data_IF_468210824480
#
_entry.id   IF_468210824480
#
_cell.length_a   1.000
_cell.length_b   1.000
_cell.length_c   1.000
_cell.angle_alpha   90.00
_cell.angle_beta   90.00
_cell.angle_gamma   90.00
#
_symmetry.space_group_name_H-M   'P 1'
#
loop_
_entity.id
_entity.type
_entity.pdbx_description
1 polymer ?
#
# COMPACT_ATOMS: atom_id res chain seq x y z
N UNK A 1 -14.22 12.80 -0.97
CA UNK A 1 -13.20 12.69 -0.03
C UNK A 1 -13.18 14.14 0.79
N UNK A 2 -13.31 14.87 0.14
CA UNK A 2 -13.82 16.44 0.85
C UNK A 2 -14.39 16.55 2.02
N UNK A 3 -15.59 16.12 2.32
CA UNK A 3 -16.54 15.70 3.36
C UNK A 3 -15.28 14.91 4.18
N UNK A 4 -14.64 14.11 4.13
CA UNK A 4 -13.72 13.69 4.91
C UNK A 4 -12.36 14.31 5.83
N UNK A 5 -12.09 14.98 4.69
CA UNK A 5 -10.77 15.82 4.96
C UNK A 5 -10.75 16.95 5.47
N UNK A 6 -12.27 17.76 5.06
CA UNK A 6 -12.29 19.44 4.63
C UNK A 6 -13.62 19.78 5.82
N UNK A 7 -14.93 19.08 5.31
CA UNK A 7 -16.05 19.63 5.98
C UNK A 7 -16.56 18.82 7.33
N UNK A 8 -16.11 18.05 7.80
CA UNK A 8 -16.11 16.92 8.70
C UNK A 8 -16.00 17.69 9.95
N UNK A 9 -16.91 18.15 10.93
CA UNK A 9 -16.25 18.85 12.00
C UNK A 9 -15.67 18.28 13.15
N UNK A 10 -15.07 17.04 12.98
CA UNK A 10 -13.94 15.87 13.05
C UNK A 10 -12.60 17.19 12.27
N UNK A 11 -12.71 16.99 11.35
CA UNK A 11 -11.31 17.18 10.55
C UNK A 11 -11.16 18.52 11.10
N UNK A 12 -12.52 19.67 10.73
CA UNK A 12 -12.24 21.00 11.12
C UNK A 12 -11.19 21.19 12.27
N UNK A 13 -11.93 20.57 13.26
CA UNK A 13 -11.13 20.53 14.83
C UNK A 13 -9.76 20.33 15.07
N UNK A 14 -9.57 18.77 14.15
CA UNK A 14 -8.31 18.69 14.31
C UNK A 14 -7.16 19.55 13.47
N UNK A 15 -7.97 20.08 12.39
CA UNK A 15 -7.17 21.54 11.48
C UNK A 15 -6.43 22.42 12.56
N UNK A 16 -7.57 22.80 13.06
CA UNK A 16 -7.27 23.95 14.73
C UNK A 16 -6.81 23.39 15.19
N UNK A 17 -6.80 22.74 16.22
CA UNK A 17 -5.56 22.07 16.75
C UNK A 17 -4.11 21.53 16.55
N UNK A 18 -4.02 21.40 14.91
CA UNK A 18 -2.46 21.66 14.77
C UNK A 18 -1.97 22.61 14.02
N UNK A 19 -3.15 23.92 14.73
CA UNK A 19 -2.33 25.16 13.97
C UNK A 19 -1.85 25.47 12.38
N UNK A 20 -3.23 24.69 12.11
CA UNK A 20 -3.09 24.58 10.26
C UNK A 20 -4.04 24.90 9.69
N UNK A 21 -5.24 25.62 10.28
CA UNK A 21 -6.70 25.90 10.18
C UNK A 21 -6.70 26.36 9.05
N UNK A 22 -5.78 27.64 9.22
CA UNK A 22 -5.60 28.29 7.57
C UNK A 22 -5.94 27.34 5.87
N UNK A 23 -4.86 26.53 6.33
CA UNK A 23 -5.20 25.25 5.22
C UNK A 23 -6.43 24.67 5.23
N UNK A 24 -6.90 23.79 6.65
CA UNK A 24 -8.31 23.29 6.41
C UNK A 24 -9.51 24.15 5.97
N UNK A 25 -9.45 25.55 6.40
CA UNK A 25 -10.35 26.36 6.04
C UNK A 25 -10.24 26.99 4.48
N UNK A 26 -9.21 27.35 4.25
CA UNK A 26 -8.22 28.04 2.70
C UNK A 26 -8.71 26.70 1.85
N UNK A 27 -8.91 25.21 1.90
CA UNK A 27 -8.74 24.31 1.36
C UNK A 27 -10.45 23.57 1.56
N UNK A 28 -11.42 23.96 2.24
CA UNK A 28 -12.64 23.81 2.01
C UNK A 28 -13.60 24.31 1.29
N UNK A 29 -13.27 25.63 0.47
CA UNK A 29 -14.10 26.20 -0.53
C UNK A 29 -13.35 25.67 -1.78
N UNK A 30 -12.77 24.74 -1.79
CA UNK A 30 -11.88 24.14 -2.93
C UNK A 30 -12.52 22.39 -3.47
N UNK A 31 -12.35 21.57 -4.42
CA UNK A 31 -12.82 20.65 -4.83
C UNK A 31 -11.46 19.87 -4.73
N UNK A 32 -11.87 18.72 -4.44
CA UNK A 32 -10.34 17.78 -3.90
C UNK A 32 -9.67 17.54 -4.66
N UNK A 33 -9.65 17.84 -6.16
CA UNK A 33 -8.38 17.92 -7.35
C UNK A 33 -7.75 19.44 -6.93
N UNK A 34 -8.10 20.45 -6.78
CA UNK A 34 -7.39 21.51 -6.69
C UNK A 34 -7.22 21.71 -5.36
N UNK A 35 -7.30 21.11 -4.26
CA UNK A 35 -6.81 20.65 -2.84
C UNK A 35 -5.19 19.94 -3.65
N UNK A 36 -5.50 19.13 -4.02
CA UNK A 36 -4.74 17.98 -4.44
C UNK A 36 -3.63 19.19 -4.88
N UNK A 37 -4.03 19.50 -5.84
CA UNK A 37 -2.90 20.39 -6.72
C UNK A 37 -1.55 21.61 -5.83
N UNK A 38 -2.81 22.42 -4.94
CA UNK A 38 -1.94 23.12 -3.80
C UNK A 38 -1.16 22.02 -2.57
N UNK A 39 -1.45 21.10 -2.12
CA UNK A 39 -0.81 20.24 -1.48
C UNK A 39 0.04 19.67 -1.81
N UNK A 40 0.38 19.62 -3.53
CA UNK A 40 1.63 19.45 -4.58
C UNK A 40 2.36 20.52 -4.67
N UNK A 41 1.97 21.79 -4.76
CA UNK A 41 2.35 23.08 -4.44
C UNK A 41 3.23 23.16 -3.17
N UNK A 42 3.10 22.69 -1.94
CA UNK A 42 3.81 22.53 -0.87
C UNK A 42 5.04 21.66 -0.65
N UNK A 43 5.57 20.55 -1.77
CA UNK A 43 6.53 20.19 -2.14
C UNK A 43 8.11 20.61 -1.47
N UNK A 44 8.24 22.11 -2.12
CA UNK A 44 9.63 22.88 -1.56
C UNK A 44 9.85 23.39 -0.26
N UNK A 45 8.29 23.08 0.18
CA UNK A 45 7.89 23.56 1.87
C UNK A 45 8.60 22.14 2.43
N UNK A 46 9.19 21.09 2.69
CA UNK A 46 9.20 19.89 2.89
C UNK A 46 8.55 19.70 4.47
N UNK A 47 8.92 20.25 5.55
CA UNK A 47 8.34 20.37 7.02
C UNK A 47 6.77 20.68 6.79
N UNK A 48 6.55 21.61 6.41
CA UNK A 48 4.94 22.42 5.74
C UNK A 48 4.52 21.03 5.14
N UNK A 49 5.05 20.55 4.22
CA UNK A 49 4.40 19.17 3.09
C UNK A 49 3.90 17.83 4.73
N UNK A 50 5.38 17.49 5.27
CA UNK A 50 4.73 16.49 6.17
C UNK A 50 4.42 16.52 6.97
N UNK A 51 4.21 17.93 7.23
CA UNK A 51 2.48 18.27 8.66
C UNK A 51 1.15 18.14 8.38
N UNK A 52 1.33 18.45 6.63
CA UNK A 52 -0.07 18.81 6.16
C UNK A 52 -0.53 16.77 5.67
N UNK A 53 0.27 16.03 5.43
CA UNK A 53 0.56 14.82 5.03
C UNK A 53 0.10 13.84 6.89
N UNK A 54 0.81 14.19 7.42
CA UNK A 54 0.50 13.68 9.07
C UNK A 54 -0.68 14.01 9.60
N UNK A 55 -1.54 14.99 9.05
CA UNK A 55 -2.71 15.57 9.35
C UNK A 55 -3.98 14.69 8.41
N UNK A 56 -3.70 14.87 7.67
CA UNK A 56 -4.34 13.61 6.54
C UNK A 56 -4.19 12.57 6.68
N UNK A 57 -3.15 12.32 6.81
CA UNK A 57 -3.02 10.60 7.46
C UNK A 57 -3.87 10.58 8.60
N UNK A 58 -3.92 11.20 10.02
CA UNK A 58 -4.77 11.20 10.86
C UNK A 58 -6.12 11.07 10.65
N UNK A 59 -6.77 12.07 9.79
CA UNK A 59 -7.70 12.04 10.04
C UNK A 59 -8.35 10.58 9.03
N UNK A 60 -7.44 10.24 8.22
CA UNK A 60 -7.98 9.28 7.99
C UNK A 60 -7.78 7.81 8.20
N UNK A 61 -6.74 7.66 9.46
CA UNK A 61 -6.46 6.33 10.00
C UNK A 61 -7.70 6.49 11.31
N UNK A 62 -8.38 8.15 11.90
CA UNK A 62 -9.25 8.02 12.70
C UNK A 62 -10.55 7.40 12.14
N UNK A 63 -10.89 7.77 10.69
CA UNK A 63 -12.33 7.46 10.00
C UNK A 63 -11.93 5.66 10.16
N UNK A 64 -10.97 5.40 9.88
CA UNK A 64 -10.81 3.43 9.61
C UNK A 64 -10.71 2.49 11.15
N UNK A 65 -10.17 3.46 11.74
CA UNK A 65 -10.40 2.92 13.57
C UNK A 65 -11.84 2.64 13.78
N UNK A 66 -12.96 4.11 13.48
CA UNK A 66 -14.17 3.87 13.75
C UNK A 66 -14.72 2.72 12.77
N UNK A 67 -14.44 2.49 11.42
CA UNK A 67 -15.45 2.08 10.43
C UNK A 67 -14.62 0.43 10.62
N UNK A 68 -14.00 -0.15 11.31
CA UNK A 68 -12.95 -1.12 10.71
C UNK A 68 -12.66 -1.68 12.06
N UNK A 69 -12.38 -0.88 13.56
CA UNK A 69 -11.98 -1.48 14.67
C UNK A 69 -12.94 -1.33 15.93
N UNK A 70 -14.03 -0.76 15.32
CA UNK A 70 -14.76 0.22 16.60
C UNK A 70 -13.93 1.51 17.70
N UNK A 71 -13.08 1.89 17.33
CA UNK A 71 -12.21 2.85 18.03
C UNK A 71 -12.20 3.84 17.59
N UNK A 72 -12.49 4.77 18.85
CA UNK A 72 -12.47 6.20 19.00
C UNK A 72 -11.84 6.90 19.71
N UNK A 73 -10.57 7.97 19.55
CA UNK A 73 -10.24 8.56 20.49
C UNK A 73 -10.40 10.02 20.44
N UNK A 74 -10.55 10.67 21.46
CA UNK A 74 -10.55 12.34 21.83
C UNK A 74 -9.02 12.79 20.75
N UNK A 75 -9.87 14.30 20.97
CA UNK A 75 -8.85 14.92 19.95
C UNK A 75 -7.53 15.08 20.82
N UNK A 76 -7.64 15.55 22.05
CA UNK A 76 -5.94 15.69 22.64
C UNK A 76 -5.40 14.77 22.42
N UNK A 77 -6.16 13.06 22.66
CA UNK A 77 -5.34 12.05 22.32
C UNK A 77 -4.38 12.06 21.23
N UNK A 78 -5.66 12.15 20.01
CA UNK A 78 -4.89 12.09 18.55
C UNK A 78 -4.00 13.30 18.59
N UNK A 79 -4.19 14.54 19.02
CA UNK A 79 -2.87 15.13 18.82
C UNK A 79 -1.42 15.33 19.49
N UNK A 80 -1.65 14.73 20.80
CA UNK A 80 -0.46 14.15 21.36
C UNK A 80 0.13 12.82 20.80
N UNK A 81 -0.67 11.67 19.99
CA UNK A 81 -0.08 10.86 18.87
C UNK A 81 0.30 11.31 17.73
N UNK A 82 -0.14 12.64 17.39
CA UNK A 82 0.08 13.18 16.30
C UNK A 82 1.85 14.08 16.33
N UNK A 83 1.72 14.86 17.50
CA UNK A 83 3.32 15.49 17.67
C UNK A 83 4.12 14.27 17.81
N UNK A 84 4.21 13.37 18.72
CA UNK A 84 5.09 12.24 18.85
C UNK A 84 5.75 11.49 17.20
N UNK A 85 4.78 11.48 16.36
CA UNK A 85 4.59 10.60 14.99
C UNK A 85 5.38 11.68 14.16
N UNK A 86 5.29 13.00 14.56
CA UNK A 86 5.56 14.30 13.45
C UNK A 86 6.70 14.42 13.78
N UNK A 87 7.32 14.35 15.17
CA UNK A 87 8.65 14.41 15.70
C UNK A 87 9.41 13.31 15.05
N UNK A 88 9.00 12.30 15.63
CA UNK A 88 9.79 10.82 14.90
C UNK A 88 10.25 11.00 13.32
N UNK A 89 8.74 11.46 12.56
CA UNK A 89 8.79 11.71 11.31
C UNK A 89 9.83 12.79 10.26
N UNK A 90 10.02 14.04 11.34
CA UNK A 90 10.98 14.76 10.93
C UNK A 90 12.30 14.47 11.30
N UNK A 91 12.85 13.87 12.28
CA UNK A 91 14.10 13.53 12.76
C UNK A 91 14.68 12.45 12.13
N UNK A 92 13.98 11.63 11.56
CA UNK A 92 14.56 10.74 10.81
C UNK A 92 15.43 11.03 9.48
N UNK A 93 16.94 10.23 9.47
CA UNK A 93 17.77 10.95 8.64
C UNK A 93 17.07 10.49 7.22
N UNK A 94 16.73 11.86 6.16
CA UNK A 94 16.22 11.48 4.77
C UNK A 94 17.86 10.85 4.66
N UNK A 95 17.31 9.73 4.18
CA UNK A 95 18.82 8.53 3.64
C UNK A 95 18.52 9.32 1.78
N UNK A 96 19.29 9.24 1.25
CA UNK A 96 19.78 9.65 0.40
C UNK A 96 19.37 8.65 -0.59
N UNK A 97 17.88 8.70 -1.55
CA UNK A 97 16.92 7.78 -2.11
C UNK A 97 17.55 7.69 -3.15
N UNK A 98 18.40 6.24 -4.18
CA UNK A 98 18.81 6.18 -4.91
C UNK A 98 20.61 5.69 -5.29
N UNK A 99 20.63 4.59 -4.16
CA UNK A 99 22.09 4.09 -4.78
C UNK A 99 21.49 2.86 -5.42
N UNK A 100 21.95 2.90 -7.14
CA UNK A 100 21.57 1.75 -7.78
C UNK A 100 21.97 0.40 -7.04
N UNK A 101 20.97 -0.04 -6.86
CA UNK A 101 20.57 -1.27 -6.57
C UNK A 101 21.56 -2.44 -7.52
N UNK A 102 22.60 -2.84 -7.38
CA UNK A 102 23.48 -3.64 -8.29
C UNK A 102 22.76 -4.77 -8.51
N UNK A 103 22.85 -5.20 -10.22
CA UNK A 103 22.06 -6.26 -10.33
C UNK A 103 22.17 -7.72 -9.13
N UNK A 104 21.47 -8.00 -8.97
CA UNK A 104 21.24 -9.11 -8.05
C UNK A 104 22.08 -10.15 -9.06
N UNK A 105 23.53 -11.01 -8.69
CA UNK A 105 23.75 -11.90 -9.52
C UNK A 105 23.05 -13.40 -8.55
N UNK A 106 22.32 -14.00 -9.33
CA UNK A 106 21.20 -14.98 -9.47
C UNK A 106 22.33 -15.97 -8.79
N UNK A 107 22.89 -15.81 -7.59
CA UNK A 107 23.51 -16.94 -6.85
C UNK A 107 22.41 -18.12 -6.85
N UNK A 108 22.33 -19.23 -7.72
CA UNK A 108 21.84 -20.62 -7.49
C UNK A 108 22.36 -21.25 -6.01
N UNK A 109 21.59 -20.77 -5.12
CA UNK A 109 22.05 -21.58 -3.78
C UNK A 109 21.07 -20.27 -2.86
N UNK A 110 20.39 -20.75 -2.06
CA UNK A 110 19.91 -21.74 -1.28
C UNK A 110 18.88 -22.68 -1.34
N UNK A 111 19.16 -24.05 -0.91
CA UNK A 111 18.56 -24.84 -0.47
C UNK A 111 18.82 -24.59 1.38
N UNK A 112 17.99 -23.69 1.91
CA UNK A 112 17.67 -24.08 3.51
C UNK A 112 16.62 -23.73 3.84
N UNK A 113 15.33 -24.21 3.79
CA UNK A 113 14.02 -24.09 4.94
C UNK A 113 13.65 -23.03 5.06
N UNK A 114 13.47 -21.57 3.96
CA UNK A 114 13.15 -20.86 4.39
C UNK A 114 12.28 -20.30 3.33
N UNK A 115 10.91 -19.79 3.89
CA UNK A 115 9.57 -19.96 3.03
C UNK A 115 10.17 -18.57 1.78
N UNK A 116 10.18 -18.88 0.67
CA UNK A 116 10.40 -18.00 -0.36
C UNK A 116 9.04 -17.39 -0.16
N UNK A 117 8.85 -15.57 -0.55
CA UNK A 117 7.23 -15.03 -0.46
C UNK A 117 7.37 -14.49 -1.75
N UNK A 118 6.07 -14.90 -2.91
CA UNK A 118 5.67 -14.35 -3.83
C UNK A 118 4.40 -13.26 -3.81
N UNK A 119 4.62 -11.69 -3.95
CA UNK A 119 3.28 -10.83 -3.70
C UNK A 119 3.43 -10.84 -4.89
N UNK A 120 1.70 -10.50 -5.27
CA UNK A 120 1.43 -10.22 -6.64
C UNK A 120 0.24 -9.31 -5.99
N UNK A 121 -0.20 -8.10 -7.23
CA UNK A 121 -1.38 -7.32 -7.42
C UNK A 121 -1.23 -6.97 -8.49
N UNK A 122 -2.33 -6.95 -9.39
CA UNK A 122 -3.74 -6.74 -10.06
C UNK A 122 -4.44 -4.83 -10.18
N UNK A 123 -3.73 -4.04 -11.35
CA UNK A 123 -4.23 -3.03 -11.41
C UNK A 123 -5.30 -2.59 -12.87
N UNK A 124 -6.94 -2.52 -12.66
CA UNK A 124 -7.43 -2.33 -13.53
C UNK A 124 -7.53 -0.04 -13.96
N UNK A 125 -7.85 -0.54 -15.16
CA UNK A 125 -8.52 1.42 -15.74
C UNK A 125 -9.36 1.49 -16.52
N UNK A 126 -10.60 1.60 -16.32
CA UNK A 126 -11.69 1.91 -17.15
C UNK A 126 -10.93 2.10 -18.52
N UNK A 127 -11.61 1.35 -19.67
CA UNK A 127 -11.16 1.77 -20.46
C UNK A 127 -9.75 1.73 -21.52
N UNK A 128 -8.87 1.01 -20.86
CA UNK A 128 -7.93 1.07 -20.84
C UNK A 128 -7.18 -0.56 -20.74
N UNK A 129 -5.91 -1.00 -20.80
CA UNK A 129 -5.22 -2.30 -20.70
C UNK A 129 -5.28 -2.09 -19.34
N UNK A 130 -5.18 -3.31 -18.47
CA UNK A 130 -4.99 -3.87 -17.10
C UNK A 130 -3.61 -3.83 -17.01
N UNK A 131 -2.83 -4.30 -15.93
CA UNK A 131 -1.82 -4.19 -15.42
C UNK A 131 -1.49 -5.07 -14.06
N UNK A 132 -0.56 -5.94 -13.85
CA UNK A 132 -0.12 -6.42 -12.52
C UNK A 132 1.23 -6.61 -12.80
N UNK A 133 1.10 -6.82 -11.43
CA UNK A 133 3.25 -6.80 -11.06
C UNK A 133 3.54 -8.50 -9.77
N UNK A 134 4.22 -8.82 -10.06
CA UNK A 134 4.93 -9.85 -9.12
C UNK A 134 6.44 -9.36 -8.70
N UNK A 135 6.66 -9.79 -7.18
CA UNK A 135 7.50 -9.63 -6.73
C UNK A 135 8.19 -10.90 -5.70
N UNK A 136 9.12 -11.45 -6.44
CA UNK A 136 9.54 -12.74 -5.12
C UNK A 136 10.38 -12.33 -4.13
N UNK A 137 10.56 -12.66 -2.88
CA UNK A 137 11.71 -11.95 -1.91
C UNK A 137 12.27 -13.67 -1.42
N UNK A 138 13.01 -13.14 -1.08
CA UNK A 138 13.84 -14.79 0.42
C UNK A 138 13.13 -14.15 1.56
N UNK A 139 13.35 -14.98 2.46
CA UNK A 139 12.83 -15.27 4.06
C UNK A 139 13.58 -13.72 4.76
N UNK A 140 14.57 -13.13 3.76
CA UNK A 140 15.10 -12.14 4.79
C UNK A 140 14.30 -10.76 4.11
N UNK A 141 13.48 -10.82 3.32
CA UNK A 141 12.38 -10.08 2.32
C UNK A 141 13.68 -8.78 1.47
N UNK A 142 14.27 -9.80 1.35
CA UNK A 142 15.64 -9.45 0.15
C UNK A 142 14.52 -9.48 -1.28
N UNK A 143 14.62 -8.60 -2.68
CA UNK A 143 14.46 -9.19 -3.21
C UNK A 143 14.63 -10.12 -4.21
N UNK A 144 14.56 -10.97 -4.83
CA UNK A 144 15.20 -12.02 -5.59
C UNK A 144 14.35 -11.89 -7.13
N UNK A 145 13.00 -11.49 -6.95
CA UNK A 145 12.84 -11.36 -8.91
C UNK A 145 11.83 -10.08 -9.01
N UNK A 146 11.45 -9.73 -9.65
CA UNK A 146 10.10 -9.33 -10.14
C UNK A 146 9.52 -9.31 -11.46
N UNK A 147 8.13 -8.96 -11.87
CA UNK A 147 8.05 -9.13 -13.56
C UNK A 147 6.57 -7.93 -13.41
N UNK A 148 6.74 -7.49 -14.49
CA UNK A 148 5.50 -6.76 -14.50
C UNK A 148 4.44 -7.86 -15.83
N UNK A 149 3.16 -7.28 -15.97
CA UNK A 149 2.12 -8.09 -16.67
C UNK A 149 1.55 -6.81 -17.13
N UNK A 150 1.05 -7.45 -18.43
CA UNK A 150 -0.16 -6.63 -19.04
C UNK A 150 -1.19 -7.16 -19.56
N UNK A 151 -2.45 -7.08 -19.39
CA UNK A 151 -3.69 -7.51 -20.16
C UNK A 151 -4.61 -6.73 -20.92
N UNK A 152 -4.58 -7.09 -22.29
CA UNK A 152 -5.82 -6.54 -23.16
C UNK A 152 -7.17 -5.99 -22.53
N UNK A 153 -7.67 -4.75 -22.49
CA UNK A 153 -9.29 -4.60 -22.47
C UNK A 153 -9.42 -5.81 -21.18
N UNK A 154 -9.25 -5.98 -19.94
CA UNK A 154 -10.10 -6.55 -18.96
C UNK A 154 -10.19 -5.70 -18.04
N UNK A 155 -11.19 -4.91 -17.79
CA UNK A 155 -11.65 -3.55 -16.99
C UNK A 155 -12.23 -4.42 -15.62
N UNK A 156 -12.29 -6.17 -14.95
CA UNK A 156 -12.80 -6.37 -14.14
C UNK A 156 -11.88 -6.42 -13.09
N UNK A 157 -11.64 -5.95 -11.95
CA UNK A 157 -10.77 -5.84 -11.27
C UNK A 157 -10.29 -7.38 -10.21
N UNK A 158 -11.44 -7.80 -9.97
CA UNK A 158 -10.89 -9.57 -9.71
C UNK A 158 -10.38 -10.57 -10.49
N UNK A 159 -10.68 -10.21 -11.99
CA UNK A 159 -10.42 -11.28 -12.93
C UNK A 159 -9.36 -10.74 -13.11
N UNK A 160 -7.90 -9.39 -13.09
CA UNK A 160 -7.10 -8.94 -13.20
C UNK A 160 -6.38 -9.54 -12.10
N UNK A 161 -6.60 -9.60 -10.78
CA UNK A 161 -6.46 -9.99 -9.72
C UNK A 161 -6.00 -11.66 -9.60
N UNK A 162 -6.77 -12.14 -10.27
CA UNK A 162 -6.55 -13.66 -10.82
C UNK A 162 -5.75 -14.43 -11.87
N UNK A 163 -5.64 -13.23 -12.57
CA UNK A 163 -4.74 -13.68 -13.98
C UNK A 163 -3.26 -13.74 -13.50
N UNK A 164 -3.52 -12.30 -12.63
CA UNK A 164 -2.06 -12.06 -12.23
C UNK A 164 -1.49 -13.13 -11.58
N UNK A 165 -2.43 -13.63 -10.37
CA UNK A 165 -1.96 -14.85 -9.44
C UNK A 165 -1.77 -16.12 -10.44
N UNK A 166 -2.22 -16.45 -11.57
CA UNK A 166 -2.53 -17.07 -12.41
C UNK A 166 -0.54 -17.36 -12.92
N UNK A 167 -0.86 -16.48 -13.84
CA UNK A 167 0.43 -15.70 -14.06
C UNK A 167 1.56 -16.04 -13.47
N UNK A 168 1.42 -15.72 -11.61
CA UNK A 168 2.56 -16.30 -11.08
C UNK A 168 3.03 -17.26 -10.88
N UNK A 169 2.21 -17.87 -10.22
CA UNK A 169 2.13 -19.58 -10.46
C UNK A 169 2.80 -20.28 -11.22
N UNK A 170 2.36 -20.04 -13.13
CA UNK A 170 2.70 -20.09 -13.85
C UNK A 170 4.54 -20.39 -14.47
N UNK A 171 4.76 -18.80 -13.53
CA UNK A 171 6.64 -18.40 -13.65
C UNK A 171 7.34 -19.02 -12.35
N UNK A 172 6.30 -18.88 -11.51
CA UNK A 172 7.29 -19.41 -10.12
C UNK A 172 7.82 -20.89 -10.83
N UNK A 173 6.75 -21.34 -11.23
CA UNK A 173 7.36 -23.11 -11.76
C UNK A 173 7.86 -23.12 -13.00
N UNK A 174 7.87 -22.46 -13.46
CA UNK A 174 8.99 -22.18 -14.85
C UNK A 174 10.45 -21.67 -14.68
N UNK A 175 10.42 -21.63 -12.90
CA UNK A 175 12.01 -21.13 -12.52
C UNK A 175 12.78 -22.31 -11.43
N UNK A 176 11.27 -23.33 -11.04
CA UNK A 176 12.09 -24.77 -10.62
C UNK A 176 11.51 -23.85 -9.19
N UNK A 177 10.81 -23.29 -8.97
CA UNK A 177 10.19 -22.86 -7.10
C UNK A 177 9.24 -24.00 -7.08
N UNK A 178 9.64 -24.79 -5.95
CA UNK A 178 8.57 -25.93 -5.45
C UNK A 178 7.94 -25.76 -4.63
N UNK A 179 7.86 -24.43 -3.55
CA UNK A 179 7.43 -24.47 -2.29
C UNK A 179 7.19 -22.80 -1.89
N UNK A 180 6.42 -22.00 -2.15
CA UNK A 180 6.39 -20.89 -2.08
C UNK A 180 4.98 -20.40 -1.11
N UNK A 181 5.01 -19.18 0.03
CA UNK A 181 4.14 -18.36 0.54
C UNK A 181 3.75 -17.67 -0.89
N UNK A 182 2.66 -17.52 -1.36
CA UNK A 182 1.59 -16.71 -1.87
C UNK A 182 0.67 -15.65 -1.64
N UNK A 183 0.81 -14.15 -1.90
CA UNK A 183 0.51 -13.28 -0.67
C UNK A 183 -0.61 -11.87 -2.04
N UNK A 184 -1.64 -11.70 -1.35
CA UNK A 184 -2.20 -11.10 -2.16
C UNK A 184 -3.64 -10.64 -1.48
N UNK A 185 -3.80 -8.95 -1.68
CA UNK A 185 -4.53 -8.83 -1.26
C UNK A 185 -6.39 -8.90 -1.47
N UNK A 186 -7.12 -9.78 -2.24
CA UNK A 186 -7.74 -10.00 -2.68
C UNK A 186 -7.90 -11.18 -2.05
N UNK A 187 -8.91 -11.04 -1.03
CA UNK A 187 -9.19 -12.07 0.07
C UNK A 187 -10.30 -13.19 -0.59
N UNK A 188 -11.30 -12.67 -1.62
CA UNK A 188 -12.24 -13.54 -2.09
C UNK A 188 -10.98 -14.72 -3.37
N UNK A 189 -10.16 -14.35 -3.87
CA UNK A 189 -9.49 -15.17 -4.53
C UNK A 189 -8.75 -15.83 -3.35
N UNK A 190 -8.03 -16.31 -2.01
CA UNK A 190 -7.63 -16.34 -1.87
C UNK A 190 -8.59 -17.56 -0.87
N UNK A 191 -9.60 -16.97 -0.38
CA UNK A 191 -10.48 -17.67 0.34
C UNK A 191 -10.92 -19.09 -0.58
N UNK A 192 -11.57 -18.78 -1.83
CA UNK A 192 -11.60 -19.49 -2.93
C UNK A 192 -10.91 -20.30 -3.46
N UNK A 193 -9.14 -20.30 -3.42
CA UNK A 193 -8.16 -21.36 -3.89
C UNK A 193 -8.15 -21.65 -2.69
N UNK A 194 -7.83 -21.08 -1.13
CA UNK A 194 -7.57 -22.27 -0.03
C UNK A 194 -8.80 -23.56 0.31
N UNK A 195 -10.40 -23.23 -0.48
CA UNK A 195 -11.30 -24.08 -0.51
C UNK A 195 -10.89 -25.22 -1.42
N UNK A 196 -10.60 -24.63 -2.41
CA UNK A 196 -10.69 -25.58 -3.76
C UNK A 196 -9.44 -26.89 -3.59
N UNK A 197 -7.89 -26.14 -2.99
CA UNK A 197 -6.74 -26.86 -2.45
C UNK A 197 -7.16 -27.69 -1.83
N UNK A 198 -8.00 -28.08 -1.33
CA UNK A 198 -7.57 -29.40 0.13
C UNK A 198 -6.90 -30.84 -0.10
N UNK A 199 -6.69 -30.84 -1.39
CA UNK A 199 -6.49 -32.15 -1.71
C UNK A 199 -4.74 -32.12 -2.69
N UNK A 200 -4.04 -32.67 -2.61
CA UNK A 200 -2.50 -32.93 -3.15
C UNK A 200 -1.84 -32.48 -3.80
N UNK A 201 -0.63 -32.40 -3.01
CA UNK A 201 0.77 -31.74 -4.00
C UNK A 201 1.19 -30.66 -3.61
N UNK A 202 2.18 -29.50 -3.09
CA UNK A 202 1.79 -27.72 -3.06
C UNK A 202 2.84 -27.36 -3.97
N UNK A 203 2.46 -26.24 -4.05
CA UNK A 203 3.41 -25.16 -5.08
C UNK A 203 3.49 -24.30 -3.82
N UNK A 204 2.35 -24.39 -2.62
CA UNK A 204 2.99 -23.97 -1.42
C UNK A 204 1.38 -23.12 -1.08
N UNK A 205 1.74 -22.63 0.25
CA UNK A 205 0.46 -21.62 0.85
C UNK A 205 0.32 -20.32 0.63
N UNK A 206 -1.34 -19.87 0.11
CA UNK A 206 -2.25 -18.76 0.04
C UNK A 206 -2.60 -18.01 0.71
N UNK A 207 -2.01 -16.73 1.08
CA UNK A 207 -2.02 -16.01 2.17
C UNK A 207 -2.69 -14.42 1.77
N UNK A 208 -3.24 -13.67 2.56
CA UNK A 208 -4.01 -12.09 2.61
C UNK A 208 -2.49 -11.78 3.08
N UNK A 209 -2.09 -10.69 2.32
CA UNK A 209 -1.24 -9.41 2.40
C UNK A 209 -2.05 -8.71 3.58
#
# INVERSE_FOLDING_TARGET
MEHLFLDCPFARVLWESSGMDYIGQGLSRHTFPLFLKKLMSLLHQPLLFMKVVAILWKIWRSRNWIVFEGKQFGIPALMRQFNQQYEEWVSLPVDPILQPVPPLAINQSTSNSSTTICRWDGATRSGSHSAGGIVIMDANGGLVLAKGLQFPLIDEPLVVELLVLREDILWCQSLGFKEMRFEGDAKVIIEKINRAYTRNNQMGQFCKK
#
